data_IF_291563215789
#
_entry.id   IF_291563215789
#
_cell.length_a   1.000
_cell.length_b   1.000
_cell.length_c   1.000
_cell.angle_alpha   90.00
_cell.angle_beta   90.00
_cell.angle_gamma   90.00
#
_symmetry.space_group_name_H-M   'P 1'
#
loop_
_entity.id
_entity.type
_entity.pdbx_description
1 polymer ?
#
# COMPACT_ATOMS: atom_id res chain seq x y z
N UNK A 1 -8.74 2.00 25.78
CA UNK A 1 -7.79 2.12 24.11
C UNK A 1 -8.79 1.49 23.11
N UNK A 2 -9.41 1.61 22.09
CA UNK A 2 -9.95 0.49 20.97
C UNK A 2 -8.90 0.18 19.98
N UNK A 3 -8.23 -0.99 19.73
CA UNK A 3 -7.97 -1.89 19.30
C UNK A 3 -8.12 -2.05 17.74
N UNK A 4 -7.86 -2.00 16.77
CA UNK A 4 -7.85 -2.69 15.49
C UNK A 4 -7.02 -3.34 15.13
N UNK A 5 -7.48 -4.58 14.53
CA UNK A 5 -6.85 -6.33 14.43
C UNK A 5 -7.23 -6.21 12.50
N UNK A 6 -6.01 -5.66 11.70
CA UNK A 6 -6.32 -5.95 10.19
C UNK A 6 -5.35 -7.41 10.12
N UNK A 7 -6.56 -8.33 9.33
CA UNK A 7 -6.04 -9.96 9.50
C UNK A 7 -5.10 -10.14 8.41
N UNK A 8 -4.58 -9.64 7.39
CA UNK A 8 -3.36 -9.44 6.48
C UNK A 8 -1.93 -9.58 7.24
N UNK A 9 -1.70 -9.23 8.16
CA UNK A 9 -0.19 -9.03 8.48
C UNK A 9 -0.18 -9.26 10.03
N UNK A 10 -0.88 -9.85 11.03
CA UNK A 10 -0.79 -9.52 12.47
C UNK A 10 -0.32 -8.09 12.60
N UNK A 11 -1.20 -7.08 12.32
CA UNK A 11 -0.68 -5.68 12.40
C UNK A 11 -1.90 -5.32 13.51
N UNK A 12 -1.57 -5.01 14.61
CA UNK A 12 -2.34 -4.15 15.78
C UNK A 12 -1.98 -3.06 15.76
N UNK A 13 -3.46 -2.38 15.49
CA UNK A 13 -3.03 -0.72 15.66
C UNK A 13 -3.61 -0.14 17.29
N UNK A 14 -2.68 0.62 17.03
CA UNK A 14 -2.89 0.97 18.78
C UNK A 14 -4.27 1.79 18.81
N UNK A 15 -4.29 2.72 17.80
CA UNK A 15 -5.74 3.69 17.65
C UNK A 15 -5.52 3.85 16.28
N UNK A 16 -6.31 4.69 15.95
CA UNK A 16 -6.68 5.02 14.16
C UNK A 16 -5.35 5.82 13.87
N UNK A 17 -4.90 6.77 14.39
CA UNK A 17 -4.03 7.19 13.86
C UNK A 17 -2.48 6.62 13.46
N UNK A 18 -2.46 5.28 14.34
CA UNK A 18 -1.82 4.55 13.91
C UNK A 18 -1.84 3.37 12.60
N UNK A 19 -2.93 3.33 12.79
CA UNK A 19 -3.36 3.07 11.42
C UNK A 19 -3.57 3.79 10.16
N UNK A 20 -3.64 5.03 10.29
CA UNK A 20 -3.44 5.97 9.01
C UNK A 20 -2.29 6.02 8.40
N UNK A 21 -1.23 6.21 9.98
CA UNK A 21 0.39 6.15 9.79
C UNK A 21 0.75 5.19 8.78
N UNK A 22 0.37 3.73 8.83
CA UNK A 22 0.60 2.86 8.16
C UNK A 22 -0.43 2.54 6.87
N UNK A 23 -0.96 3.37 6.78
CA UNK A 23 -1.80 3.55 4.85
C UNK A 23 -1.05 4.72 4.02
N UNK A 24 -0.71 5.92 4.70
CA UNK A 24 0.89 6.93 4.26
C UNK A 24 2.01 6.05 3.96
N UNK A 25 2.40 5.07 4.58
CA UNK A 25 3.71 3.93 4.32
C UNK A 25 3.20 3.57 3.21
N UNK A 26 2.47 2.91 3.13
CA UNK A 26 1.59 1.67 2.09
C UNK A 26 1.87 2.17 1.07
N UNK A 27 1.38 3.69 0.74
CA UNK A 27 1.38 4.80 -0.11
C UNK A 27 2.65 5.58 -1.19
N UNK A 28 3.34 5.24 0.38
CA UNK A 28 4.74 6.16 -0.07
C UNK A 28 5.96 4.55 -0.68
N UNK A 29 5.31 3.43 -0.48
CA UNK A 29 6.07 2.22 -0.69
C UNK A 29 5.55 1.81 -1.92
N UNK A 30 4.27 2.47 -2.22
CA UNK A 30 3.92 1.74 -3.84
C UNK A 30 3.74 3.16 -5.01
N UNK A 31 4.02 4.49 -4.54
CA UNK A 31 4.90 5.31 -5.33
C UNK A 31 6.58 5.38 -5.57
N UNK A 32 7.02 4.86 -4.99
CA UNK A 32 8.77 4.02 -5.17
C UNK A 32 8.59 3.37 -5.82
N UNK A 33 7.72 2.36 -5.85
CA UNK A 33 7.90 0.86 -6.69
C UNK A 33 7.17 1.52 -8.12
N UNK A 34 6.37 2.01 -7.99
CA UNK A 34 6.14 3.21 -9.79
C UNK A 34 7.01 3.44 -10.32
N UNK A 35 7.79 4.77 -9.48
CA UNK A 35 8.77 5.22 -9.68
C UNK A 35 9.67 4.42 -10.62
N UNK A 36 10.07 3.44 -9.30
CA UNK A 36 11.36 2.66 -10.10
C UNK A 36 10.96 1.25 -11.30
N UNK A 37 9.56 1.10 -11.39
CA UNK A 37 9.06 0.59 -12.56
C UNK A 37 9.04 1.78 -13.69
N UNK A 38 9.14 3.07 -13.63
CA UNK A 38 9.07 3.99 -14.57
C UNK A 38 10.28 4.23 -15.35
N UNK A 39 11.16 4.09 -14.54
CA UNK A 39 12.58 4.46 -14.56
C UNK A 39 13.33 3.29 -15.30
N UNK A 40 12.59 2.30 -14.55
CA UNK A 40 13.32 1.18 -15.55
C UNK A 40 12.20 0.55 -17.14
N UNK A 41 11.50 1.28 -17.09
CA UNK A 41 10.73 1.10 -18.24
C UNK A 41 10.72 2.50 -19.00
N UNK A 42 11.31 3.24 -19.04
CA UNK A 42 11.16 4.39 -20.26
C UNK A 42 11.55 3.90 -21.44
N UNK A 43 10.51 4.94 -22.28
CA UNK A 43 10.82 4.63 -23.63
C UNK A 43 12.00 5.28 -24.16
N UNK A 44 12.66 5.75 -23.34
CA UNK A 44 14.50 5.98 -24.19
C UNK A 44 15.36 5.22 -24.22
N UNK A 45 15.11 3.87 -23.24
CA UNK A 45 16.01 3.06 -22.98
C UNK A 45 16.45 2.21 -24.28
N UNK A 46 17.55 2.09 -24.57
CA UNK A 46 17.95 0.91 -25.37
C UNK A 46 17.67 -0.43 -25.26
N UNK A 47 17.11 -1.31 -26.49
CA UNK A 47 16.75 -3.04 -26.49
C UNK A 47 17.63 -3.63 -25.32
N UNK A 48 19.06 -3.11 -25.27
CA UNK A 48 20.12 -3.83 -24.32
C UNK A 48 19.77 -3.25 -22.63
N UNK A 49 19.40 -2.10 -22.51
CA UNK A 49 19.29 -1.45 -21.23
C UNK A 49 17.78 -1.90 -21.02
N UNK A 50 16.74 -2.01 -21.79
CA UNK A 50 15.25 -3.00 -21.65
C UNK A 50 15.46 -3.98 -20.90
N UNK A 51 16.53 -4.87 -21.51
CA UNK A 51 16.10 -6.34 -21.82
C UNK A 51 17.32 -6.70 -20.07
N UNK A 52 18.13 -5.75 -19.67
CA UNK A 52 18.65 -5.70 -18.71
C UNK A 52 17.30 -5.52 -16.95
N UNK A 53 16.58 -4.51 -17.46
CA UNK A 53 15.53 -3.99 -16.85
C UNK A 53 14.18 -4.94 -16.70
N UNK A 54 13.75 -5.70 -17.41
CA UNK A 54 12.79 -6.72 -17.78
C UNK A 54 12.65 -7.10 -16.22
N UNK A 55 13.88 -7.70 -15.36
CA UNK A 55 13.23 -8.41 -14.37
C UNK A 55 12.87 -7.24 -13.21
N UNK A 56 13.27 -6.40 -13.16
CA UNK A 56 13.38 -4.93 -12.22
C UNK A 56 11.66 -4.73 -12.23
N UNK A 57 11.01 -4.70 -13.23
CA UNK A 57 9.79 -4.56 -14.13
C UNK A 57 8.68 -5.48 -13.66
N UNK A 58 8.90 -6.72 -14.11
CA UNK A 58 8.16 -7.75 -13.81
C UNK A 58 7.92 -7.96 -12.48
N UNK A 59 9.11 -7.85 -11.00
CA UNK A 59 8.94 -7.42 -10.36
C UNK A 59 8.60 -6.20 -9.44
N UNK A 60 8.40 -5.15 -9.87
CA UNK A 60 7.98 -3.59 -9.59
C UNK A 60 6.45 -4.22 -9.94
N UNK A 61 6.31 -4.74 -11.18
CA UNK A 61 4.94 -4.76 -11.61
C UNK A 61 3.72 -5.80 -10.36
N UNK A 62 4.19 -6.86 -10.21
CA UNK A 62 3.87 -8.02 -9.38
C UNK A 62 3.94 -7.55 -7.85
N UNK A 63 4.31 -6.85 -7.18
CA UNK A 63 4.89 -5.76 -5.89
C UNK A 63 3.98 -4.82 -5.81
N UNK A 64 3.34 -4.20 -6.87
CA UNK A 64 3.21 -2.85 -7.18
C UNK A 64 1.14 -3.82 -6.77
N UNK A 65 0.85 -5.12 -7.70
CA UNK A 65 -0.21 -5.24 -7.54
C UNK A 65 -0.27 -6.09 -6.25
N UNK A 66 0.11 -6.09 -5.43
CA UNK A 66 0.03 -6.86 -3.89
C UNK A 66 -0.32 -5.85 -2.98
N UNK A 67 0.84 -4.92 -3.11
CA UNK A 67 0.01 -3.75 -2.33
C UNK A 67 -0.86 -2.80 -2.62
N UNK A 68 -1.36 -2.60 -3.57
CA UNK A 68 -2.66 -2.16 -4.12
C UNK A 68 -3.65 -2.94 -3.90
N UNK A 69 -3.59 -4.48 -4.06
CA UNK A 69 -4.52 -5.06 -2.58
C UNK A 69 -4.66 -4.59 -1.75
N UNK A 70 -3.40 -4.85 -0.98
CA UNK A 70 -3.14 -5.00 0.55
C UNK A 70 -3.68 -3.03 0.97
N UNK A 71 -3.52 -2.33 0.01
CA UNK A 71 -4.20 -0.83 0.28
C UNK A 71 -5.45 -1.01 0.27
N UNK A 72 -6.14 -1.54 -0.82
CA UNK A 72 -7.81 -1.41 -0.96
C UNK A 72 -8.60 -2.25 0.48
N UNK A 73 -7.64 -3.64 0.75
CA UNK A 73 -8.33 -3.77 1.52
C UNK A 73 -8.09 -3.08 3.15
N UNK A 74 -6.76 -2.20 3.44
CA UNK A 74 -6.63 -1.71 4.78
C UNK A 74 -7.82 -0.13 4.37
N UNK A 75 -8.01 0.53 3.71
CA UNK A 75 -8.68 1.43 3.39
C UNK A 75 -10.12 0.57 3.68
N UNK A 76 -10.74 0.17 2.99
CA UNK A 76 -11.97 -0.81 3.48
C UNK A 76 -11.96 -0.75 5.10
N UNK A 77 -10.61 -1.38 6.04
CA UNK A 77 -10.58 -1.92 7.20
C UNK A 77 -10.87 -0.72 8.56
N UNK A 78 -10.20 0.21 7.36
CA UNK A 78 -10.29 1.70 8.47
C UNK A 78 -11.18 2.76 8.06
N UNK A 79 -12.03 2.51 7.02
CA UNK A 79 -13.63 3.63 6.43
C UNK A 79 -14.36 2.72 7.66
N UNK A 80 -14.42 1.00 7.52
CA UNK A 80 -15.37 0.56 8.58
C UNK A 80 -15.28 0.84 10.24
N UNK A 81 -13.61 0.72 10.80
CA UNK A 81 -13.25 1.11 12.43
C UNK A 81 -13.61 2.71 12.62
N UNK A 82 -13.48 3.80 11.76
CA UNK A 82 -13.89 5.15 11.49
C UNK A 82 -15.80 5.51 11.66
N UNK A 83 -16.36 4.57 10.84
CA UNK A 83 -17.86 4.44 10.75
C UNK A 83 -18.23 3.88 12.52
N UNK A 84 -17.43 2.67 13.02
CA UNK A 84 -17.91 2.05 14.08
C UNK A 84 -17.55 3.07 15.46
N UNK A 85 -16.26 3.69 15.31
CA UNK A 85 -16.09 5.06 15.72
C UNK A 85 -17.05 5.98 16.58
N UNK A 86 -17.45 6.72 15.35
CA UNK A 86 -18.50 7.38 14.86
C UNK A 86 -19.70 7.00 15.19
N UNK A 87 -20.38 5.53 15.26
CA UNK A 87 -21.50 4.98 15.57
C UNK A 87 -21.51 5.10 17.23
N UNK A 88 -20.18 4.85 18.06
CA UNK A 88 -20.18 4.51 19.43
C UNK A 88 -19.98 5.78 19.70
N UNK A 89 -19.61 6.65 19.52
CA UNK A 89 -19.25 8.12 19.97
C UNK A 89 -20.60 9.37 20.00
N UNK A 90 -21.22 8.25 18.61
CA UNK A 90 -22.53 9.55 18.52
C UNK A 90 -23.90 9.37 19.94
N UNK A 91 -24.39 10.13 20.38
CA UNK A 91 -25.23 9.97 21.99
C UNK A 91 -26.46 9.47 21.65
#
# INVERSE_FOLDING_TARGET
MLTFEFNNKESRFADLGEARDWLEKLEEEIALIMGMQEHCSRPTLTPKESAKNKAVVNYSAATLATLQRKKSEFEIFLKNAEDTLATVSSP
#
